data_IF_723850747518
#
_entry.id   IF_723850747518
#
_cell.length_a   1.000
_cell.length_b   1.000
_cell.length_c   1.000
_cell.angle_alpha   90.00
_cell.angle_beta   90.00
_cell.angle_gamma   90.00
#
_symmetry.space_group_name_H-M   'P 1'
#
loop_
_entity.id
_entity.type
_entity.pdbx_description
1 polymer ?
#
# COMPACT_ATOMS: atom_id res chain seq x y z
N UNK A 1 -17.23 -8.26 52.29
CA UNK A 1 -16.44 -8.41 51.31
C UNK A 1 -17.24 -7.55 50.04
N UNK A 2 -16.61 -6.67 49.39
CA UNK A 2 -17.03 -6.23 48.35
C UNK A 2 -17.98 -7.26 46.91
N UNK A 3 -18.63 -6.98 46.38
CA UNK A 3 -19.80 -7.60 45.54
C UNK A 3 -19.03 -7.40 44.26
N UNK A 4 -18.87 -8.90 43.60
CA UNK A 4 -18.38 -8.82 42.21
C UNK A 4 -18.87 -7.70 41.00
N UNK A 5 -19.99 -7.29 41.23
CA UNK A 5 -20.31 -5.73 40.84
C UNK A 5 -19.71 -4.30 40.86
N UNK A 6 -19.56 -4.68 42.25
CA UNK A 6 -18.42 -3.12 42.62
C UNK A 6 -16.77 -3.10 42.18
N UNK A 7 -16.31 -4.83 42.10
CA UNK A 7 -15.34 -4.79 41.59
C UNK A 7 -14.94 -4.71 39.90
N UNK A 8 -16.03 -5.00 39.15
CA UNK A 8 -15.98 -4.66 38.08
C UNK A 8 -16.21 -3.21 37.30
N UNK A 9 -17.10 -2.30 38.55
CA UNK A 9 -17.26 -0.90 37.96
C UNK A 9 -15.75 -0.17 38.35
N UNK A 10 -15.30 -0.24 39.44
CA UNK A 10 -13.99 -0.06 39.82
C UNK A 10 -12.89 -0.39 38.57
N UNK A 11 -12.84 -2.01 38.27
CA UNK A 11 -11.69 -1.93 36.82
C UNK A 11 -12.25 -1.05 35.69
N UNK A 12 -13.69 -0.78 35.18
CA UNK A 12 -14.05 0.21 34.15
C UNK A 12 -13.78 1.16 34.48
N UNK A 13 -14.02 1.77 35.57
CA UNK A 13 -13.36 3.11 35.96
C UNK A 13 -12.15 3.66 35.82
N UNK A 14 -10.69 2.62 36.63
CA UNK A 14 -9.74 2.35 36.15
C UNK A 14 -9.57 2.55 35.15
N UNK A 15 -9.69 1.85 33.79
CA UNK A 15 -9.64 1.85 32.79
C UNK A 15 -10.13 2.63 32.10
N UNK A 16 -11.19 3.41 32.33
CA UNK A 16 -11.31 4.88 31.72
C UNK A 16 -10.39 5.60 32.43
N UNK A 17 -9.75 5.65 33.90
CA UNK A 17 -9.03 6.89 33.77
C UNK A 17 -7.97 6.52 33.58
N UNK A 18 -7.60 5.53 33.57
CA UNK A 18 -6.34 5.08 32.90
C UNK A 18 -6.33 6.13 30.82
N UNK A 19 -7.45 5.52 30.32
CA UNK A 19 -8.14 6.06 29.15
C UNK A 19 -7.30 7.84 29.07
N UNK A 20 -7.93 7.82 29.75
CA UNK A 20 -8.39 10.01 30.47
C UNK A 20 -7.01 10.50 30.63
N UNK A 21 -6.03 9.66 31.34
CA UNK A 21 -4.89 9.81 31.70
C UNK A 21 -3.73 9.47 30.40
N UNK A 22 -3.88 8.91 29.79
CA UNK A 22 -3.48 8.74 28.59
C UNK A 22 -3.71 9.38 27.05
N UNK A 23 -5.19 9.93 27.53
CA UNK A 23 -5.17 11.38 26.28
C UNK A 23 -4.64 12.38 26.95
N UNK A 24 -4.13 12.80 27.94
CA UNK A 24 -3.22 14.10 28.73
C UNK A 24 -1.85 13.81 28.34
N UNK A 25 -1.27 12.08 27.87
CA UNK A 25 0.43 12.06 27.96
C UNK A 25 0.68 11.49 26.99
N UNK A 26 0.67 12.50 25.98
CA UNK A 26 1.42 12.59 24.24
C UNK A 26 0.41 11.05 23.37
N UNK A 27 -0.55 10.78 24.13
CA UNK A 27 -0.63 9.51 22.87
C UNK A 27 -1.73 9.83 21.30
N UNK A 28 -0.82 9.89 20.57
CA UNK A 28 -1.83 10.06 19.40
C UNK A 28 -2.60 9.01 19.30
N UNK A 29 -3.74 9.27 18.18
CA UNK A 29 -4.86 8.10 18.16
C UNK A 29 -5.38 8.46 17.05
N UNK A 30 -6.08 7.43 16.07
CA UNK A 30 -6.35 7.50 14.92
C UNK A 30 -7.65 6.39 15.25
N UNK A 31 -8.76 7.00 14.70
CA UNK A 31 -10.17 6.65 14.86
C UNK A 31 -10.57 5.91 13.38
N UNK A 32 -11.27 5.13 13.53
CA UNK A 32 -12.17 4.62 12.11
C UNK A 32 -12.04 5.17 11.20
N UNK A 33 -12.78 6.47 11.03
CA UNK A 33 -13.46 7.16 10.11
C UNK A 33 -12.27 8.14 9.23
N UNK A 34 -11.45 7.83 10.50
CA UNK A 34 -9.68 8.53 9.45
C UNK A 34 -9.00 7.80 8.76
N UNK A 35 -9.44 6.31 9.03
CA UNK A 35 -8.52 5.25 8.60
C UNK A 35 -9.64 4.52 7.02
N UNK A 36 -10.61 4.70 7.55
CA UNK A 36 -11.84 3.90 6.16
C UNK A 36 -11.60 4.41 4.84
N UNK A 37 -11.49 5.95 4.50
CA UNK A 37 -10.72 6.64 3.51
C UNK A 37 -9.93 6.28 3.04
N UNK A 38 -9.52 4.94 2.53
CA UNK A 38 -8.14 4.60 2.11
C UNK A 38 -8.60 4.16 0.89
N UNK A 39 -7.76 4.60 -0.24
CA UNK A 39 -7.78 3.45 -1.67
C UNK A 39 -6.40 2.87 -1.90
N UNK A 40 -5.87 2.74 -0.78
CA UNK A 40 -4.29 1.60 -0.94
C UNK A 40 -4.46 0.13 -0.33
N UNK A 41 -4.01 -0.41 -0.73
CA UNK A 41 -4.07 -2.22 -0.35
C UNK A 41 -3.56 -2.32 1.30
N UNK A 42 -2.48 -1.63 1.15
CA UNK A 42 -1.92 -1.69 2.28
C UNK A 42 -2.15 -0.24 3.44
N UNK A 43 -3.35 -0.80 4.39
CA UNK A 43 -3.48 -0.60 5.63
C UNK A 43 -2.62 0.76 6.15
N UNK A 44 -1.27 0.50 6.53
CA UNK A 44 -0.22 1.02 6.84
C UNK A 44 -0.21 2.64 6.03
N UNK A 45 -0.50 2.72 4.52
CA UNK A 45 -0.80 3.94 3.90
C UNK A 45 -2.03 4.80 3.99
N UNK A 46 -2.67 4.06 4.65
CA UNK A 46 -3.81 5.33 5.21
C UNK A 46 -3.96 5.80 6.65
N UNK A 47 -2.18 5.39 7.53
CA UNK A 47 -2.12 6.12 8.41
C UNK A 47 -1.01 6.97 7.80
N UNK A 48 -0.56 7.46 6.80
CA UNK A 48 0.52 8.34 6.30
C UNK A 48 0.45 9.70 6.62
N UNK A 49 0.57 10.59 7.76
CA UNK A 49 0.49 11.96 8.06
C UNK A 49 -1.04 11.97 8.89
N UNK A 50 -1.63 10.95 9.38
CA UNK A 50 -2.85 10.98 9.97
C UNK A 50 -2.81 10.72 11.78
N UNK A 51 -1.50 10.14 11.95
CA UNK A 51 -1.33 10.24 13.66
C UNK A 51 0.24 10.89 13.81
N UNK A 52 0.04 11.29 14.62
CA UNK A 52 1.54 12.28 15.29
C UNK A 52 2.25 11.53 15.54
N UNK A 53 3.85 11.45 15.44
CA UNK A 53 4.95 10.67 15.76
C UNK A 53 5.05 9.27 15.10
N UNK A 54 3.82 9.01 14.42
CA UNK A 54 4.62 8.15 13.09
C UNK A 54 4.91 8.64 11.87
N UNK A 55 5.90 7.85 11.46
CA UNK A 55 6.48 7.90 10.33
C UNK A 55 5.83 6.47 9.37
N UNK A 56 5.30 6.87 7.68
CA UNK A 56 5.39 6.00 7.10
C UNK A 56 5.81 5.61 6.03
N UNK A 57 6.52 5.13 5.43
CA UNK A 57 7.46 4.73 4.40
C UNK A 57 6.53 3.80 3.43
N UNK A 58 6.62 4.63 2.43
CA UNK A 58 6.29 3.64 1.03
C UNK A 58 7.56 3.60 -0.39
N UNK A 59 8.24 2.50 -0.22
CA UNK A 59 9.50 1.86 -0.42
C UNK A 59 9.59 2.32 -1.82
N UNK A 60 8.49 2.92 -2.34
CA UNK A 60 8.21 2.82 -4.03
C UNK A 60 6.33 3.40 -4.35
N UNK A 61 6.60 3.97 -5.14
CA UNK A 61 5.30 4.23 -6.00
C UNK A 61 4.33 3.92 -6.25
N UNK A 62 4.71 2.43 -6.21
CA UNK A 62 4.00 0.97 -7.03
C UNK A 62 2.79 0.99 -5.28
N UNK A 63 1.49 1.57 -5.66
CA UNK A 63 0.57 0.95 -4.84
C UNK A 63 0.23 -0.91 -4.85
N UNK A 64 0.72 -1.68 -5.66
CA UNK A 64 0.48 -2.65 -5.71
C UNK A 64 1.53 -3.64 -5.40
N UNK A 65 2.45 -2.70 -4.58
CA UNK A 65 3.68 -3.37 -4.02
C UNK A 65 3.29 -3.03 -2.19
N UNK A 66 3.06 -4.18 -1.78
CA UNK A 66 2.76 -3.95 -0.02
C UNK A 66 4.41 -3.70 0.59
N UNK A 67 4.96 -3.02 0.40
CA UNK A 67 6.21 -2.89 1.57
C UNK A 67 6.39 -1.30 2.11
N UNK A 68 5.19 -0.34 2.70
CA UNK A 68 5.69 0.09 3.26
C UNK A 68 5.81 0.02 5.24
N UNK A 69 6.95 0.91 5.67
CA UNK A 69 7.13 0.42 6.95
C UNK A 69 7.15 2.13 7.85
N UNK A 70 6.68 1.12 9.05
CA UNK A 70 6.27 2.02 10.17
C UNK A 70 7.51 1.91 10.76
N UNK A 71 7.47 3.91 11.26
CA UNK A 71 8.90 4.22 12.01
C UNK A 71 8.70 5.22 12.99
N UNK A 72 8.74 4.90 14.31
CA UNK A 72 8.82 5.96 15.26
C UNK A 72 10.07 6.74 16.01
N UNK A 73 10.05 7.47 15.78
CA UNK A 73 11.71 8.20 16.03
C UNK A 73 12.61 7.57 15.02
N UNK A 74 12.44 7.22 13.93
CA UNK A 74 13.13 6.79 12.85
C UNK A 74 13.63 5.38 13.65
N UNK A 75 13.10 4.63 14.39
CA UNK A 75 13.18 2.85 14.83
C UNK A 75 12.07 1.96 14.42
N UNK A 76 11.93 1.15 13.88
CA UNK A 76 10.54 0.57 13.58
C UNK A 76 10.36 -0.36 15.52
N UNK A 77 8.42 0.47 15.32
CA UNK A 77 7.97 0.36 16.53
C UNK A 77 7.73 -1.68 16.48
N UNK A 78 7.35 -1.70 17.76
CA UNK A 78 6.28 -3.36 17.92
C UNK A 78 4.72 -2.61 17.82
N UNK A 79 4.65 -3.46 16.69
CA UNK A 79 2.71 -3.85 16.10
C UNK A 79 2.28 -4.86 16.96
N UNK A 80 1.30 -4.29 17.76
CA UNK A 80 0.15 -5.19 18.31
C UNK A 80 -1.46 -5.01 17.55
N UNK A 81 -1.53 -6.08 17.21
CA UNK A 81 -3.27 -5.91 17.06
C UNK A 81 -4.22 -7.21 18.16
N UNK A 82 -4.60 -6.12 19.01
CA UNK A 82 -5.90 -6.87 20.01
C UNK A 82 -4.87 -7.30 21.17
N UNK A 83 -3.48 -6.84 21.34
CA UNK A 83 -2.52 -7.29 22.36
C UNK A 83 -1.69 -8.11 21.48
N UNK A 84 -1.42 -8.51 20.30
CA UNK A 84 -0.76 -9.82 20.19
C UNK A 84 0.07 -9.40 18.98
N UNK A 85 1.62 -9.24 18.85
CA UNK A 85 2.71 -9.26 17.99
C UNK A 85 1.79 -9.75 16.81
N UNK A 86 1.19 -8.67 15.86
CA UNK A 86 0.95 -9.21 14.15
C UNK A 86 1.38 -8.04 13.04
N UNK A 87 1.52 -8.53 11.70
CA UNK A 87 1.88 -7.44 10.69
C UNK A 87 0.48 -7.03 10.19
N UNK A 88 0.43 -5.78 10.29
CA UNK A 88 -0.75 -4.94 9.58
C UNK A 88 -0.99 -4.96 8.25
N UNK A 89 -0.21 -5.79 7.28
CA UNK A 89 -0.28 -5.86 6.42
C UNK A 89 -1.28 -7.06 5.75
N UNK A 90 -2.00 -7.62 6.68
CA UNK A 90 -2.84 -8.60 6.65
C UNK A 90 -4.31 -8.03 7.33
N UNK A 91 -4.19 -6.85 7.55
CA UNK A 91 -5.51 -6.41 7.96
C UNK A 91 -6.25 -5.27 6.83
N UNK A 92 -6.94 -4.97 6.85
CA UNK A 92 -7.46 -3.87 6.23
C UNK A 92 -8.18 -2.84 6.85
N UNK A 93 -8.52 -1.28 6.40
CA UNK A 93 -8.83 -0.48 7.25
C UNK A 93 -9.84 -0.41 8.02
N UNK A 94 -11.35 -1.50 6.69
CA UNK A 94 -12.61 -1.67 7.37
C UNK A 94 -12.61 -2.31 8.86
N UNK A 95 -11.30 -3.26 9.30
CA UNK A 95 -11.27 -4.34 10.24
C UNK A 95 -10.79 -3.34 11.81
N UNK A 96 -10.18 -1.65 11.49
CA UNK A 96 -9.67 -1.20 12.63
C UNK A 96 -10.84 -0.37 12.96
N UNK A 97 -10.30 -0.36 14.19
CA UNK A 97 -11.45 0.05 15.02
C UNK A 97 -10.51 1.46 15.61
N UNK A 98 -9.51 1.34 15.93
CA UNK A 98 -8.31 2.60 16.06
C UNK A 98 -6.90 1.61 16.14
N UNK A 99 -6.11 3.01 16.13
CA UNK A 99 -4.42 2.67 15.91
C UNK A 99 -3.99 3.97 17.18
N UNK A 100 -3.70 3.59 18.06
CA UNK A 100 -2.89 4.11 19.27
C UNK A 100 -1.34 4.06 18.90
N UNK A 101 -0.59 5.05 19.46
CA UNK A 101 0.72 5.36 19.33
C UNK A 101 1.26 5.16 20.92
N UNK A 102 1.69 4.31 21.31
CA UNK A 102 2.58 4.56 22.99
C UNK A 102 4.24 5.03 22.14
N UNK A 103 4.60 6.34 22.78
CA UNK A 103 6.14 6.32 22.80
C UNK A 103 6.64 6.38 24.13
N UNK A 104 8.19 6.28 24.29
CA UNK A 104 8.81 6.72 25.25
C UNK A 104 8.26 5.52 26.61
N UNK A 105 8.69 5.72 28.03
CA UNK A 105 8.73 5.54 29.26
C UNK A 105 7.23 4.30 29.36
N UNK A 106 6.08 4.71 29.41
CA UNK A 106 4.90 3.97 29.01
C UNK A 106 4.98 2.90 28.14
N UNK A 107 5.31 3.20 26.93
CA UNK A 107 5.66 1.77 26.28
C UNK A 107 6.76 0.97 26.58
N UNK A 108 7.68 1.10 27.15
CA UNK A 108 8.69 0.14 28.09
C UNK A 108 8.58 0.20 28.90
N UNK A 109 8.03 0.07 29.71
CA UNK A 109 6.58 -0.16 30.91
C UNK A 109 5.95 -1.16 31.04
N UNK A 110 5.38 -1.00 29.76
CA UNK A 110 4.26 -1.74 29.69
C UNK A 110 4.88 -3.69 29.08
N UNK A 111 5.50 -3.19 28.34
CA UNK A 111 6.15 -4.03 27.02
C UNK A 111 7.74 -4.11 26.76
N UNK A 112 8.12 -4.11 28.05
CA UNK A 112 9.67 -4.35 28.26
C UNK A 112 10.77 -4.06 27.32
N UNK A 113 12.06 -4.06 26.93
CA UNK A 113 12.42 -4.11 25.78
C UNK A 113 12.08 -4.41 24.34
N UNK A 114 11.29 -5.08 24.24
CA UNK A 114 10.15 -5.07 22.65
C UNK A 114 9.75 -3.65 22.72
N UNK A 115 9.18 -2.87 23.63
CA UNK A 115 8.60 -1.84 23.48
C UNK A 115 9.37 -0.51 23.33
N UNK A 116 10.58 -0.45 23.55
CA UNK A 116 11.74 0.51 23.34
C UNK A 116 11.44 1.26 22.71
N UNK A 117 11.11 1.46 21.76
CA UNK A 117 11.37 1.97 20.14
C UNK A 117 9.79 2.43 19.75
N UNK A 118 9.14 2.45 21.27
CA UNK A 118 7.60 2.56 20.54
C UNK A 118 6.37 1.30 20.00
N UNK A 119 5.40 1.32 20.60
CA UNK A 119 4.32 0.54 20.15
C UNK A 119 3.25 1.27 19.60
N UNK A 120 2.60 0.72 18.58
CA UNK A 120 1.81 0.55 17.88
C UNK A 120 0.20 -0.04 18.49
N UNK A 121 -0.51 0.66 19.15
CA UNK A 121 -1.47 -0.37 19.05
C UNK A 121 -2.79 -0.33 18.32
N UNK A 122 -3.19 -1.61 17.83
CA UNK A 122 -3.82 -1.71 16.65
C UNK A 122 -5.27 -2.35 17.34
N UNK A 123 -6.86 -1.89 17.47
CA UNK A 123 -7.79 -2.53 18.00
C UNK A 123 -8.63 -2.62 16.91
N UNK A 124 -8.95 -4.06 16.66
CA UNK A 124 -9.69 -4.63 15.83
C UNK A 124 -11.72 -3.94 16.24
N UNK A 125 -12.08 -3.58 15.44
CA UNK A 125 -13.62 -3.65 15.47
C UNK A 125 -14.38 -4.84 15.75
N UNK A 126 -15.12 -4.48 16.95
CA UNK A 126 -16.39 -5.70 17.61
C UNK A 126 -17.65 -5.00 17.34
N UNK A 127 -18.42 -5.89 17.27
CA UNK A 127 -19.80 -5.71 17.45
C UNK A 127 -20.56 -5.13 18.82
N UNK A 128 -21.55 -4.42 18.75
CA UNK A 128 -22.29 -3.76 19.73
C UNK A 128 -23.73 -4.57 19.53
N UNK A 129 -24.12 -4.17 20.88
CA UNK A 129 -25.26 -4.86 21.09
C UNK A 129 -26.48 -4.36 20.25
N UNK A 130 -27.39 -5.19 19.58
CA UNK A 130 -28.53 -4.50 18.33
C UNK A 130 -28.61 -5.32 17.75
N UNK A 131 -29.81 -4.81 16.82
CA UNK A 131 -30.55 -5.52 15.33
C UNK A 131 -28.99 -5.83 14.25
N UNK A 132 -29.52 -6.48 13.71
CA UNK A 132 -28.33 -6.52 12.26
C UNK A 132 -28.22 -5.47 11.92
N UNK A 133 -26.87 -5.01 11.64
CA UNK A 133 -26.87 -3.78 10.72
C UNK A 133 -25.81 -4.52 9.59
N UNK A 134 -26.28 -4.22 8.64
CA UNK A 134 -25.22 -4.70 6.86
C UNK A 134 -25.07 -3.35 6.37
N UNK A 135 -23.64 -3.12 6.15
CA UNK A 135 -22.86 -2.10 5.48
C UNK A 135 -22.46 -2.85 4.52
N UNK A 136 -22.56 -1.77 3.25
CA UNK A 136 -21.66 -2.11 2.00
C UNK A 136 -21.01 -0.71 1.01
N UNK A 137 -19.98 -0.97 0.76
CA UNK A 137 -18.96 0.03 0.44
C UNK A 137 -18.21 -0.31 -1.12
N UNK A 138 -18.56 0.55 -1.71
CA UNK A 138 -18.16 -0.01 -3.36
C UNK A 138 -17.03 1.31 -3.29
N UNK A 139 -15.87 1.13 -3.77
CA UNK A 139 -14.86 2.41 -4.22
C UNK A 139 -14.08 2.03 -5.84
N UNK A 140 -14.27 2.95 -6.37
CA UNK A 140 -13.49 2.95 -8.01
C UNK A 140 -12.69 3.97 -7.60
N UNK A 141 -11.19 3.61 -7.73
CA UNK A 141 -9.93 4.52 -8.28
C UNK A 141 -9.58 4.65 -9.56
N UNK A 142 -9.17 5.94 -10.20
CA UNK A 142 -8.43 6.09 -11.05
C UNK A 142 -7.43 6.60 -10.16
N UNK A 143 -5.97 6.42 -11.01
CA UNK A 143 -5.11 6.87 -10.62
C UNK A 143 -3.95 7.48 -11.55
N UNK A 144 -3.52 8.69 -11.72
CA UNK A 144 -2.67 9.02 -13.20
C UNK A 144 -1.20 9.69 -12.38
N UNK A 145 -0.56 9.12 -13.20
CA UNK A 145 0.60 9.50 -13.51
C UNK A 145 1.23 11.21 -13.04
N UNK A 146 1.51 11.64 -12.45
CA UNK A 146 1.28 12.74 -12.23
C UNK A 146 2.71 13.80 -12.63
N UNK A 147 3.97 13.10 -12.86
CA UNK A 147 5.24 13.53 -13.26
C UNK A 147 5.21 12.25 -14.18
N UNK A 148 5.96 12.20 -15.58
CA UNK A 148 6.77 11.13 -16.02
C UNK A 148 8.31 11.62 -16.48
N UNK A 149 9.05 11.46 -16.65
CA UNK A 149 10.81 11.31 -16.91
C UNK A 149 10.50 11.97 -18.43
N UNK A 150 11.08 13.39 -18.82
CA UNK A 150 11.82 13.34 -20.04
C UNK A 150 12.93 13.01 -20.34
N UNK A 151 12.82 12.36 -21.66
CA UNK A 151 14.20 11.19 -22.23
C UNK A 151 14.38 12.00 -23.63
N UNK A 152 15.46 12.34 -24.07
CA UNK A 152 15.92 13.03 -24.99
C UNK A 152 15.54 12.75 -26.47
N UNK A 153 15.03 12.98 -27.22
CA UNK A 153 14.97 12.08 -28.83
C UNK A 153 15.64 11.79 -29.03
N UNK A 154 15.97 10.70 -30.50
CA UNK A 154 17.02 10.24 -30.66
C UNK A 154 17.52 11.51 -31.53
N UNK A 155 16.96 12.32 -32.37
CA UNK A 155 17.66 13.27 -32.93
C UNK A 155 18.75 14.00 -31.53
N UNK A 156 18.27 14.56 -30.72
CA UNK A 156 18.65 15.60 -29.71
C UNK A 156 19.53 14.54 -28.74
N UNK A 157 19.22 12.91 -28.82
CA UNK A 157 20.42 12.00 -28.44
C UNK A 157 21.91 11.99 -29.43
N UNK A 158 21.62 11.74 -30.54
CA UNK A 158 22.24 11.78 -31.38
C UNK A 158 23.81 13.29 -31.88
N UNK A 159 22.83 14.55 -31.44
CA UNK A 159 23.39 15.73 -31.82
C UNK A 159 24.40 15.96 -30.32
N UNK A 160 23.88 15.16 -28.92
CA UNK A 160 24.59 15.20 -28.02
C UNK A 160 25.82 14.65 -27.50
N UNK A 161 25.93 12.93 -28.30
CA UNK A 161 26.29 11.84 -28.02
C UNK A 161 27.62 12.81 -29.38
N UNK A 162 27.49 13.19 -30.28
CA UNK A 162 28.43 13.59 -31.06
C UNK A 162 29.49 14.94 -30.59
N UNK A 163 28.46 15.80 -29.88
CA UNK A 163 28.93 16.82 -29.18
C UNK A 163 30.07 16.03 -28.08
N UNK A 164 29.84 15.12 -27.33
CA UNK A 164 30.71 14.63 -26.11
C UNK A 164 32.16 14.52 -27.21
N UNK A 165 31.58 13.19 -27.95
CA UNK A 165 32.51 12.89 -28.89
C UNK A 165 33.54 13.76 -29.65
N UNK A 166 33.47 14.74 -30.14
CA UNK A 166 33.86 15.64 -30.60
C UNK A 166 34.39 16.45 -29.05
N UNK A 167 34.17 16.66 -27.78
CA UNK A 167 35.33 17.33 -27.33
C UNK A 167 35.97 16.02 -26.42
N UNK A 168 35.68 15.24 -26.50
CA UNK A 168 36.57 14.35 -26.37
C UNK A 168 37.62 13.73 -27.30
N UNK A 169 37.87 14.49 -28.21
CA UNK A 169 38.80 14.68 -29.46
C UNK A 169 38.67 12.63 -30.42
N UNK A 170 37.31 12.27 -30.27
CA UNK A 170 37.05 11.19 -30.77
C UNK A 170 36.35 11.75 -32.10
N UNK A 171 35.97 10.64 -33.03
CA UNK A 171 35.32 11.01 -34.22
C UNK A 171 34.29 10.83 -33.87
N UNK A 172 32.88 11.63 -34.72
CA UNK A 172 31.97 11.84 -34.35
C UNK A 172 30.90 10.56 -34.80
N UNK A 173 29.97 9.76 -33.83
CA UNK A 173 28.78 8.75 -34.71
C UNK A 173 28.21 8.80 -35.76
N UNK A 174 27.29 10.51 -35.34
CA UNK A 174 26.45 10.64 -36.51
C UNK A 174 27.02 11.40 -37.75
N UNK A 175 26.35 11.34 -38.71
CA UNK A 175 26.52 12.09 -39.71
C UNK A 175 25.24 12.80 -39.71
N UNK A 176 24.98 14.07 -40.36
CA UNK A 176 24.08 15.49 -40.29
C UNK A 176 22.88 14.65 -40.94
N UNK A 177 23.01 13.58 -41.99
CA UNK A 177 21.98 13.32 -42.65
C UNK A 177 21.51 12.33 -41.95
N UNK A 178 21.67 11.34 -40.86
CA UNK A 178 21.55 10.41 -39.88
C UNK A 178 20.50 11.30 -38.58
N UNK A 179 21.53 12.33 -38.69
CA UNK A 179 20.48 13.20 -37.47
C UNK A 179 18.76 13.43 -38.07
N UNK A 180 19.03 14.11 -39.11
CA UNK A 180 17.94 14.25 -39.97
C UNK A 180 16.64 13.83 -40.04
N UNK A 181 17.45 12.14 -40.86
CA UNK A 181 16.29 11.38 -40.67
C UNK A 181 15.98 10.75 -39.31
N UNK A 182 17.16 10.69 -38.11
CA UNK A 182 16.41 10.96 -36.26
C UNK A 182 14.94 11.35 -36.65
N UNK A 183 15.37 13.19 -36.71
CA UNK A 183 14.63 13.98 -36.44
C UNK A 183 13.25 13.99 -37.33
N UNK A 184 13.51 13.74 -38.73
CA UNK A 184 12.16 13.85 -40.32
C UNK A 184 11.04 12.69 -39.30
N UNK A 185 11.62 11.49 -38.56
CA UNK A 185 10.82 10.18 -38.30
C UNK A 185 10.11 9.81 -39.77
N UNK A 186 10.76 10.17 -40.40
CA UNK A 186 10.76 9.36 -42.29
C UNK A 186 11.00 7.90 -42.22
N UNK A 187 12.04 7.48 -41.70
CA UNK A 187 12.76 6.19 -42.07
C UNK A 187 12.40 5.31 -40.27
N UNK A 188 11.03 4.96 -39.47
CA UNK A 188 11.15 4.16 -38.23
C UNK A 188 11.83 3.47 -38.29
N UNK A 189 11.97 1.99 -39.20
CA UNK A 189 12.66 0.99 -38.68
C UNK A 189 14.10 1.04 -38.82
N UNK A 190 14.81 2.06 -40.07
CA UNK A 190 16.00 2.67 -40.46
C UNK A 190 16.91 3.75 -39.11
N UNK A 191 16.42 4.68 -38.60
CA UNK A 191 16.29 5.52 -37.81
C UNK A 191 14.80 6.02 -36.61
N UNK A 192 14.95 5.09 -35.78
CA UNK A 192 14.01 4.44 -34.65
C UNK A 192 14.10 5.70 -33.83
N UNK A 193 13.12 6.40 -33.55
CA UNK A 193 12.63 7.18 -32.73
C UNK A 193 11.56 7.10 -31.43
N UNK A 194 11.87 6.06 -30.23
CA UNK A 194 11.07 5.58 -29.71
C UNK A 194 10.92 6.05 -27.84
N UNK A 195 10.06 6.84 -27.82
CA UNK A 195 9.73 7.03 -26.49
C UNK A 195 9.18 5.80 -25.71
N UNK A 196 10.41 5.28 -25.12
CA UNK A 196 10.37 3.30 -24.13
C UNK A 196 9.72 4.25 -22.95
N UNK A 197 9.41 5.32 -22.11
CA UNK A 197 8.25 5.39 -21.08
C UNK A 197 6.76 5.30 -21.93
N UNK A 198 6.91 6.00 -22.77
CA UNK A 198 5.19 5.88 -23.40
C UNK A 198 5.10 4.13 -23.54
N UNK A 199 5.59 3.72 -24.41
CA UNK A 199 5.77 2.22 -24.73
C UNK A 199 5.77 1.19 -23.06
N UNK A 200 5.95 1.45 -22.29
CA UNK A 200 5.81 0.86 -21.29
C UNK A 200 4.67 0.71 -20.23
N UNK A 201 4.86 2.18 -20.02
CA UNK A 201 3.61 2.81 -18.91
C UNK A 201 2.32 3.13 -19.42
N UNK A 202 1.05 3.05 -18.78
CA UNK A 202 -0.47 3.59 -19.13
C UNK A 202 0.06 4.55 -18.19
N UNK A 203 -0.77 5.51 -18.70
CA UNK A 203 -1.01 7.00 -17.78
C UNK A 203 -2.04 7.05 -16.60
N UNK A 204 -2.69 5.84 -16.98
CA UNK A 204 -3.98 5.41 -16.14
C UNK A 204 -3.96 3.95 -15.49
N UNK A 205 -3.73 4.13 -14.19
CA UNK A 205 -4.31 2.64 -13.74
C UNK A 205 -5.21 2.96 -12.75
N UNK A 206 -6.27 1.61 -12.21
CA UNK A 206 -7.31 2.05 -11.92
C UNK A 206 -6.96 0.59 -10.42
N UNK A 207 -8.30 0.66 -9.65
CA UNK A 207 -8.24 -0.03 -8.48
C UNK A 207 -9.65 -0.13 -8.28
N UNK A 208 -9.81 -1.49 -7.76
CA UNK A 208 -11.36 -1.45 -7.63
C UNK A 208 -11.81 -1.99 -5.54
N UNK A 209 -12.63 -1.74 -4.72
CA UNK A 209 -12.57 -2.39 -3.99
C UNK A 209 -14.02 -2.11 -3.20
N UNK A 210 -14.82 -3.83 -2.96
CA UNK A 210 -16.03 -4.10 -2.57
C UNK A 210 -15.88 -4.38 -0.75
N UNK A 211 -16.37 -3.92 -0.18
CA UNK A 211 -16.52 -3.75 1.29
C UNK A 211 -17.66 -4.34 1.44
N UNK A 212 -18.07 -5.20 2.46
CA UNK A 212 -18.93 -5.85 2.96
C UNK A 212 -19.35 -5.90 4.33
N UNK A 213 -19.66 -5.52 4.99
CA UNK A 213 -19.61 -5.61 6.74
C UNK A 213 -21.16 -5.95 7.82
N UNK A 214 -20.58 -6.69 8.86
CA UNK A 214 -22.43 -7.29 9.25
C UNK A 214 -21.73 -7.72 10.65
N UNK A 215 -22.78 -6.61 11.27
CA UNK A 215 -22.75 -6.32 12.87
C UNK A 215 -23.82 -6.38 13.81
N UNK A 216 -23.64 -6.84 14.30
CA UNK A 216 -25.06 -7.35 15.55
C UNK A 216 -25.25 -8.30 16.57
N UNK A 217 -26.16 -8.58 17.30
CA UNK A 217 -25.80 -8.99 18.32
C UNK A 217 -26.92 -8.96 19.79
N UNK A 218 -27.00 -9.78 20.38
CA UNK A 218 -27.61 -9.25 22.07
C UNK A 218 -26.83 -9.90 22.76
N UNK A 219 -27.38 -9.57 24.45
CA UNK A 219 -26.00 -9.45 25.95
C UNK A 219 -25.32 -10.90 25.42
N UNK A 220 -25.76 -11.95 24.72
CA UNK A 220 -25.26 -13.01 24.94
C UNK A 220 -24.04 -13.57 23.74
N UNK A 221 -24.35 -12.85 22.51
CA UNK A 221 -23.92 -13.74 21.46
C UNK A 221 -23.50 -12.01 20.91
N UNK A 222 -22.02 -11.68 20.33
CA UNK A 222 -22.49 -10.46 19.07
C UNK A 222 -21.40 -11.04 18.33
N UNK A 223 -20.98 -10.32 17.07
CA UNK A 223 -20.53 -10.74 16.17
C UNK A 223 -20.27 -9.79 15.03
N UNK A 224 -19.34 -9.44 14.65
CA UNK A 224 -18.56 -8.26 13.55
C UNK A 224 -18.26 -9.13 12.70
N UNK A 225 -18.92 -9.06 11.48
CA UNK A 225 -17.97 -9.64 10.17
C UNK A 225 -17.57 -8.95 8.93
N UNK A 226 -16.18 -8.89 8.54
CA UNK A 226 -16.30 -8.06 6.98
C UNK A 226 -15.57 -9.02 6.14
N UNK A 227 -16.02 -8.37 4.78
CA UNK A 227 -15.52 -9.41 3.53
C UNK A 227 -14.85 -7.77 2.68
N UNK A 228 -13.91 -7.90 2.82
CA UNK A 228 -13.28 -7.06 1.47
C UNK A 228 -12.97 -7.72 0.39
N UNK A 229 -13.31 -6.90 -0.56
CA UNK A 229 -12.37 -7.23 -2.16
C UNK A 229 -11.48 -6.59 -2.56
N UNK A 230 -10.50 -6.66 -2.97
CA UNK A 230 -9.85 -5.45 -3.67
C UNK A 230 -8.83 -5.97 -4.66
N UNK A 231 -8.53 -5.25 -5.96
CA UNK A 231 -8.16 -5.23 -7.01
C UNK A 231 -7.51 -4.62 -7.34
N UNK A 232 -6.32 -4.28 -7.38
CA UNK A 232 -5.63 -3.09 -7.86
C UNK A 232 -4.12 -3.38 -9.10
N UNK A 233 -4.54 -2.77 -9.91
CA UNK A 233 -3.34 -3.08 -11.65
C UNK A 233 -2.38 -1.82 -11.43
N UNK A 234 -1.12 -2.01 -11.85
CA UNK A 234 -0.35 -1.21 -12.00
C UNK A 234 -0.19 -0.61 -13.33
N UNK A 235 0.61 0.38 -13.79
CA UNK A 235 0.73 1.05 -14.42
C UNK A 235 1.76 0.70 -15.66
N UNK A 236 2.06 -0.52 -15.68
CA UNK A 236 3.10 -1.30 -16.94
C UNK A 236 1.91 -1.63 -18.27
N UNK A 237 2.35 -1.63 -19.06
CA UNK A 237 1.58 -1.99 -20.12
C UNK A 237 2.19 -3.46 -20.62
N UNK A 238 1.32 -4.53 -20.90
CA UNK A 238 1.21 -5.52 -21.27
C UNK A 238 1.86 -5.75 -22.94
N UNK A 239 3.22 -6.04 -22.66
CA UNK A 239 4.42 -6.31 -24.29
C UNK A 239 3.91 -7.75 -24.80
N UNK A 240 3.51 -8.63 -23.58
CA UNK A 240 3.55 -10.13 -24.51
C UNK A 240 2.50 -10.45 -25.33
N UNK A 241 3.24 -11.12 -26.68
CA UNK A 241 2.27 -11.45 -27.61
C UNK A 241 1.92 -13.23 -26.94
N UNK A 242 2.81 -13.63 -26.11
CA UNK A 242 1.63 -14.75 -24.82
C UNK A 242 0.87 -14.29 -23.76
N UNK A 243 -0.45 -14.90 -24.03
CA UNK A 243 -1.27 -14.68 -23.28
C UNK A 243 -0.92 -15.18 -21.85
N UNK A 244 0.18 -16.71 -21.79
CA UNK A 244 0.26 -16.79 -20.79
C UNK A 244 1.39 -16.07 -19.63
N UNK A 245 1.32 -14.94 -20.33
CA UNK A 245 2.87 -14.26 -19.32
C UNK A 245 2.23 -12.54 -19.45
N UNK A 246 2.22 -11.78 -18.17
CA UNK A 246 1.58 -10.75 -18.33
C UNK A 246 2.73 -10.00 -17.52
N UNK A 247 3.25 -8.93 -18.21
CA UNK A 247 4.14 -7.90 -17.52
C UNK A 247 3.38 -7.07 -16.49
N UNK A 248 1.72 -6.94 -16.46
CA UNK A 248 1.06 -5.62 -15.61
C UNK A 248 0.80 -6.08 -14.48
N UNK A 249 1.69 -5.39 -13.71
CA UNK A 249 1.64 -5.89 -12.07
C UNK A 249 0.13 -5.58 -11.72
N UNK A 250 -0.58 -6.38 -11.05
CA UNK A 250 -1.66 -6.54 -9.86
C UNK A 250 -1.41 -6.90 -8.86
N UNK A 251 -2.53 -6.98 -8.08
CA UNK A 251 -2.85 -7.23 -6.62
C UNK A 251 -4.19 -7.49 -6.40
N UNK A 252 -4.21 -8.79 -6.36
CA UNK A 252 -5.45 -9.02 -5.87
C UNK A 252 -5.71 -9.74 -4.36
N UNK A 253 -6.74 -8.85 -3.64
CA UNK A 253 -7.08 -9.57 -2.07
C UNK A 253 -8.72 -9.69 -1.88
N UNK A 254 -8.49 -10.90 -1.62
CA UNK A 254 -9.88 -11.34 -0.60
C UNK A 254 -9.90 -11.76 0.67
N UNK A 255 -10.06 -10.88 1.72
CA UNK A 255 -10.22 -10.87 3.21
C UNK A 255 -11.73 -10.84 4.11
N UNK A 256 -11.53 -12.06 4.16
CA UNK A 256 -12.70 -11.92 5.41
C UNK A 256 -12.26 -12.18 7.31
N UNK A 257 -12.98 -11.31 7.58
CA UNK A 257 -12.54 -11.21 9.14
C UNK A 257 -13.99 -11.25 10.22
N UNK A 258 -14.18 -12.09 10.98
CA UNK A 258 -14.92 -12.56 11.61
C UNK A 258 -14.66 -12.43 13.23
N UNK A 259 -15.24 -11.36 14.50
CA UNK A 259 -15.05 -11.47 15.65
C UNK A 259 -16.41 -11.66 16.45
N UNK A 260 -16.16 -12.51 17.15
CA UNK A 260 -17.28 -13.13 18.11
C UNK A 260 -16.87 -12.96 19.33
N UNK A 261 -18.10 -12.12 20.35
CA UNK A 261 -18.08 -11.81 21.67
C UNK A 261 -19.36 -12.77 22.18
N UNK A 262 -19.05 -13.91 22.94
CA UNK A 262 -20.16 -14.91 23.47
C UNK A 262 -19.61 -14.56 25.12
N UNK A 263 -20.92 -14.60 25.58
CA UNK A 263 -20.88 -14.17 27.49
C UNK A 263 -21.24 -15.86 27.27
N UNK A 264 -20.74 -16.53 28.44
CA UNK A 264 -20.71 -17.58 28.37
C UNK A 264 -21.25 -17.65 29.68
N UNK A 265 -20.94 -17.17 30.54
CA UNK A 265 -21.56 -16.55 32.34
C UNK A 265 -21.66 -15.09 32.59
N UNK A 266 -22.19 -15.17 34.11
CA UNK A 266 -22.25 -13.84 34.13
C UNK A 266 -20.49 -13.22 34.43
N UNK A 267 -20.00 -14.04 34.31
CA UNK A 267 -18.24 -14.01 35.21
C UNK A 267 -17.00 -13.93 33.98
N UNK A 268 -17.87 -14.74 32.70
CA UNK A 268 -17.30 -15.33 31.84
C UNK A 268 -17.45 -15.08 29.97
N UNK A 269 -16.76 -14.29 29.77
CA UNK A 269 -16.56 -13.68 28.25
C UNK A 269 -15.75 -14.71 27.43
N UNK A 270 -16.45 -15.42 25.98
CA UNK A 270 -15.28 -15.67 24.94
C UNK A 270 -15.25 -14.74 23.91
N UNK A 271 -13.81 -14.32 23.67
CA UNK A 271 -13.65 -13.80 22.89
C UNK A 271 -12.90 -14.71 21.38
N UNK A 272 -13.17 -14.78 20.40
CA UNK A 272 -12.89 -15.59 19.24
C UNK A 272 -12.75 -14.45 18.10
N UNK A 273 -11.37 -14.44 17.87
CA UNK A 273 -11.05 -14.02 15.94
C UNK A 273 -10.79 -14.87 14.92
N UNK A 274 -11.58 -14.27 13.68
CA UNK A 274 -11.01 -15.63 13.14
C UNK A 274 -10.60 -14.97 11.86
N UNK A 275 -9.54 -14.67 10.72
CA UNK A 275 -9.39 -14.24 9.58
C UNK A 275 -9.09 -15.34 8.53
N UNK A 276 -9.40 -15.30 7.31
CA UNK A 276 -9.10 -15.98 6.59
C UNK A 276 -8.66 -14.94 5.42
N UNK A 277 -7.53 -14.93 4.56
CA UNK A 277 -7.48 -13.94 3.41
C UNK A 277 -6.72 -15.09 2.41
N UNK A 278 -7.14 -14.85 1.15
CA UNK A 278 -6.46 -14.84 -0.34
C UNK A 278 -5.55 -13.57 -0.95
N UNK A 279 -4.32 -13.87 -1.53
CA UNK A 279 -4.04 -12.88 -1.98
C UNK A 279 -3.35 -13.49 -3.49
N UNK A 280 -3.38 -12.80 -4.82
CA UNK A 280 -3.04 -13.18 -6.23
C UNK A 280 -1.70 -11.88 -6.52
N UNK A 281 -1.03 -12.11 -6.73
CA UNK A 281 -0.44 -10.94 -7.13
C UNK A 281 0.63 -11.14 -8.11
N UNK A 282 1.04 -10.35 -9.23
CA UNK A 282 1.43 -10.14 -10.26
C UNK A 282 2.79 -9.05 -10.50
N UNK A 283 3.95 -9.31 -10.33
CA UNK A 283 5.16 -8.85 -9.52
C UNK A 283 5.46 -8.36 -11.05
N UNK A 284 6.48 -7.33 -11.48
CA UNK A 284 7.00 -6.35 -12.62
C UNK A 284 8.77 -6.74 -12.25
N UNK A 285 9.37 -7.00 -12.74
CA UNK A 285 11.04 -6.95 -12.31
C UNK A 285 11.17 -5.26 -12.74
N UNK A 286 10.47 -4.67 -11.59
CA UNK A 286 11.23 -3.34 -11.34
C UNK A 286 12.68 -2.97 -12.07
N UNK A 287 13.50 -3.46 -11.25
CA UNK A 287 14.61 -2.73 -11.20
C UNK A 287 15.33 -3.17 -12.61
N UNK A 288 15.14 -4.30 -13.29
CA UNK A 288 15.40 -4.59 -14.53
C UNK A 288 14.95 -3.45 -15.72
N UNK A 289 13.29 -3.67 -15.42
CA UNK A 289 12.30 -2.67 -16.63
C UNK A 289 13.25 -1.13 -16.41
N UNK A 290 13.19 -0.96 -14.81
CA UNK A 290 14.08 0.45 -14.72
C UNK A 290 15.15 1.14 -15.27
N UNK A 291 16.17 -0.08 -15.09
CA UNK A 291 17.37 -0.27 -15.78
C UNK A 291 17.50 -0.17 -17.15
N UNK A 292 16.28 -0.72 -17.98
CA UNK A 292 16.86 -1.09 -19.44
C UNK A 292 16.37 0.70 -19.71
N UNK A 293 14.91 1.44 -19.20
CA UNK A 293 14.26 2.09 -19.37
C UNK A 293 15.24 3.45 -19.38
N UNK A 294 15.86 3.47 -18.77
CA UNK A 294 17.25 4.98 -18.16
C UNK A 294 18.60 4.61 -18.99
N UNK A 295 18.88 3.15 -19.94
CA UNK A 295 20.33 2.90 -20.27
C UNK A 295 19.52 2.74 -22.15
N UNK A 296 18.61 2.68 -22.12
CA UNK A 296 18.16 2.74 -23.83
C UNK A 296 17.83 3.64 -24.68
N UNK A 297 18.60 4.65 -24.92
CA UNK A 297 18.10 5.46 -25.91
C UNK A 297 17.32 5.40 -26.98
N UNK A 298 16.50 6.50 -27.17
CA UNK A 298 15.55 6.75 -28.14
C UNK A 298 15.38 5.79 -29.34
N UNK A 299 17.14 6.06 -29.87
CA UNK A 299 17.77 5.33 -31.06
C UNK A 299 17.95 4.43 -31.15
N UNK A 300 18.03 3.69 -30.01
CA UNK A 300 18.73 2.38 -30.13
C UNK A 300 18.30 1.30 -31.22
N UNK A 301 17.26 1.25 -31.30
CA UNK A 301 16.48 0.17 -32.56
C UNK A 301 14.85 0.46 -32.51
N UNK A 302 14.18 0.13 -33.16
CA UNK A 302 12.49 0.08 -33.72
C UNK A 302 11.96 -0.79 -32.39
N UNK A 303 10.98 -0.37 -31.86
CA UNK A 303 9.76 -2.05 -30.92
C UNK A 303 9.18 -2.99 -32.07
N UNK A 304 9.07 -2.53 -33.86
CA UNK A 304 9.33 -3.87 -34.16
C UNK A 304 9.98 -3.22 -35.39
N UNK A 305 10.62 -4.31 -36.44
CA UNK A 305 11.31 -4.37 -37.07
C UNK A 305 10.12 -4.66 -38.61
N UNK A 306 10.54 -4.50 -39.47
CA UNK A 306 9.97 -4.15 -41.25
C UNK A 306 9.29 -5.91 -41.25
N UNK A 307 9.62 -6.76 -40.62
CA UNK A 307 8.94 -8.29 -41.10
C UNK A 307 8.20 -8.32 -39.77
N UNK A 308 8.18 -7.71 -38.86
CA UNK A 308 6.87 -7.60 -37.63
C UNK A 308 7.53 -8.26 -36.43
N UNK A 309 8.91 -8.55 -36.13
CA UNK A 309 9.30 -8.95 -34.96
C UNK A 309 9.75 -7.77 -34.40
N UNK A 310 10.11 -8.05 -32.95
CA UNK A 310 10.49 -7.47 -32.06
C UNK A 310 11.76 -6.93 -32.51
N UNK A 311 12.40 -5.76 -31.92
CA UNK A 311 13.30 -4.86 -32.46
C UNK A 311 14.59 -5.38 -31.23
#
# INVERSE_FOLDING_TARGET
>A
FPTAASAQTAVTEKVEAEKAEAETVGMARAGRETLEDNPYIDVRRAMFGKIAGLNVYAGNGDSTIDNCTLSIHGKTPLVLVDGFPRNLSLLTSYEIESVEILTDAAAAALYGVRGANGVVLVTTRRAKEGRLKVGANYQYGLRAQWRSPEFADAGLYAETLNATLRNDGLVQRYNAREIEAFKSGKYPYAYPNVDWWKEVYNNIAHNNRLNLTFEGGSGKFRHFTVVDYMYDRGFFKSQSSDSRYSAVPFDTRLSARTNIDVQLTRTTEMKLGLLARFNEQNRANYGSIFSALYNTPAAAFPITASNGMYG
#
